data_IF_927489961194
#
_entry.id   IF_927489961194
#
_cell.length_a   1.000
_cell.length_b   1.000
_cell.length_c   1.000
_cell.angle_alpha   90.00
_cell.angle_beta   90.00
_cell.angle_gamma   90.00
#
_symmetry.space_group_name_H-M   'P 1'
#
loop_
_entity.id
_entity.type
_entity.pdbx_description
1 polymer ?
#
# COMPACT_ATOMS: atom_id res chain seq x y z
N UNK A 1 56.23 -5.31 45.61
CA UNK A 1 54.99 -6.40 46.15
C UNK A 1 53.84 -5.38 46.45
N UNK A 2 53.18 -5.33 45.32
CA UNK A 2 52.25 -6.05 45.05
C UNK A 2 51.17 -5.00 43.65
N UNK A 3 50.88 -5.87 42.51
CA UNK A 3 50.31 -5.50 41.22
C UNK A 3 48.62 -6.12 41.88
N UNK A 4 47.82 -5.12 41.63
CA UNK A 4 46.59 -5.47 41.12
C UNK A 4 45.55 -4.77 40.29
N UNK A 5 45.93 -4.69 38.65
CA UNK A 5 44.90 -4.18 38.20
C UNK A 5 43.97 -5.34 38.07
N UNK A 6 42.52 -5.19 38.10
CA UNK A 6 41.78 -5.71 37.52
C UNK A 6 40.87 -4.34 36.57
N UNK A 7 41.03 -4.36 35.68
CA UNK A 7 39.90 -4.17 34.33
C UNK A 7 39.10 -4.71 34.29
N UNK A 8 37.79 -4.12 35.14
CA UNK A 8 36.64 -5.09 34.37
C UNK A 8 35.98 -4.96 33.60
N UNK A 9 36.65 -5.11 32.49
CA UNK A 9 35.69 -5.06 30.73
C UNK A 9 34.48 -5.35 30.60
N UNK A 10 33.71 -5.12 30.27
CA UNK A 10 32.63 -5.22 29.33
C UNK A 10 32.08 -6.67 29.37
N UNK A 11 31.02 -6.81 29.10
CA UNK A 11 29.05 -7.53 28.70
C UNK A 11 28.23 -7.08 28.87
N UNK A 12 27.87 -5.43 28.90
CA UNK A 12 27.22 -5.14 27.04
C UNK A 12 25.87 -6.63 26.98
N UNK A 13 24.75 -6.49 27.85
CA UNK A 13 23.60 -6.90 27.43
C UNK A 13 23.50 -7.95 26.86
N UNK A 14 23.37 -9.35 26.91
CA UNK A 14 23.51 -10.42 26.46
C UNK A 14 21.93 -10.87 26.64
N UNK A 15 21.44 -10.67 25.89
CA UNK A 15 20.11 -11.32 25.35
C UNK A 15 18.55 -10.95 26.03
N UNK A 16 18.62 -9.80 25.93
CA UNK A 16 17.20 -9.17 24.80
C UNK A 16 16.94 -8.93 23.63
N UNK A 17 17.94 -9.07 22.37
CA UNK A 17 17.70 -9.80 21.24
C UNK A 17 16.35 -9.92 20.41
N UNK A 18 15.44 -9.57 20.35
CA UNK A 18 14.03 -9.91 20.02
C UNK A 18 14.44 -10.68 18.67
N UNK A 19 13.95 -12.10 18.52
CA UNK A 19 14.06 -13.24 17.44
C UNK A 19 14.27 -12.57 16.34
N UNK A 20 15.25 -13.62 15.73
CA UNK A 20 15.41 -12.81 14.20
C UNK A 20 14.09 -12.51 13.10
N UNK A 21 12.99 -13.83 13.71
CA UNK A 21 11.72 -13.73 13.16
C UNK A 21 11.07 -12.18 13.55
N UNK A 22 10.53 -11.93 15.09
CA UNK A 22 10.80 -10.40 15.53
C UNK A 22 10.92 -9.32 14.62
N UNK A 23 12.02 -9.23 14.77
CA UNK A 23 12.84 -8.40 14.10
C UNK A 23 12.37 -8.44 12.54
N UNK A 24 12.59 -9.29 12.05
CA UNK A 24 11.86 -9.24 10.40
C UNK A 24 10.17 -8.63 10.35
N UNK A 25 9.86 -9.42 10.85
CA UNK A 25 8.31 -8.82 11.57
C UNK A 25 8.13 -7.49 11.49
N UNK A 26 8.98 -6.71 12.56
CA UNK A 26 8.58 -5.38 12.70
C UNK A 26 9.07 -4.66 11.17
N UNK A 27 10.17 -4.56 10.77
CA UNK A 27 10.58 -4.09 9.70
C UNK A 27 9.98 -4.44 8.23
N UNK A 28 9.10 -5.36 8.36
CA UNK A 28 8.18 -5.53 7.81
C UNK A 28 6.40 -4.32 7.59
N UNK A 29 6.47 -3.95 9.26
CA UNK A 29 5.45 -3.33 9.15
C UNK A 29 6.00 -1.75 9.11
N UNK A 30 7.39 -1.68 9.41
CA UNK A 30 7.57 -0.52 9.28
C UNK A 30 7.96 -0.02 7.54
N UNK A 31 8.22 -1.13 6.86
CA UNK A 31 8.43 -1.09 5.53
C UNK A 31 6.66 -0.54 5.17
N UNK A 32 5.72 -1.55 5.41
CA UNK A 32 4.20 -1.15 4.73
C UNK A 32 3.64 0.25 5.37
N UNK A 33 4.19 0.80 6.70
CA UNK A 33 3.93 1.77 7.30
C UNK A 33 4.52 2.96 6.18
N UNK A 34 6.29 3.18 6.02
CA UNK A 34 6.32 3.64 5.19
C UNK A 34 5.96 4.31 3.81
N UNK A 35 5.44 2.88 3.13
CA UNK A 35 5.16 2.85 1.87
C UNK A 35 3.48 2.63 1.97
N UNK A 36 2.92 2.90 3.01
CA UNK A 36 1.28 3.59 2.98
C UNK A 36 0.68 4.13 2.17
N UNK A 37 1.06 5.34 1.47
CA UNK A 37 0.71 6.10 0.83
C UNK A 37 0.60 5.71 -0.71
N UNK A 38 1.98 4.94 -1.33
CA UNK A 38 2.47 3.95 -2.41
C UNK A 38 1.21 3.55 -2.89
N UNK A 39 1.71 2.32 -2.07
CA UNK A 39 0.07 1.13 -1.86
C UNK A 39 -0.97 1.58 -1.82
N UNK A 40 -1.48 2.88 -1.35
CA UNK A 40 -3.22 3.21 -1.25
C UNK A 40 -3.58 3.71 -2.33
N UNK A 41 -2.35 4.57 -3.27
CA UNK A 41 -2.13 5.53 -4.18
C UNK A 41 -2.80 4.48 -5.73
N UNK A 42 -1.54 3.12 -5.56
CA UNK A 42 -1.26 2.19 -6.48
C UNK A 42 -3.16 1.33 -6.23
N UNK A 43 -3.54 0.94 -5.27
CA UNK A 43 -4.18 0.37 -4.90
C UNK A 43 -5.54 1.12 -5.87
N UNK A 44 -6.03 2.64 -5.17
CA UNK A 44 -6.68 3.23 -5.38
C UNK A 44 -6.96 3.86 -7.18
N UNK A 45 -6.12 3.35 -7.84
CA UNK A 45 -5.61 3.61 -9.35
C UNK A 45 -6.57 2.20 -9.50
N UNK A 46 -5.82 1.15 -9.23
CA UNK A 46 -6.93 0.41 -9.87
C UNK A 46 -8.39 -0.07 -9.36
N UNK A 47 -8.40 0.01 -8.59
CA UNK A 47 -10.28 0.15 -8.14
C UNK A 47 -10.75 1.12 -8.87
N UNK A 48 -10.49 2.23 -9.08
CA UNK A 48 -11.01 3.23 -10.23
C UNK A 48 -11.62 2.89 -11.68
N UNK A 49 -9.65 2.46 -11.94
CA UNK A 49 -9.92 1.26 -13.19
C UNK A 49 -10.81 0.34 -13.33
N UNK A 50 -11.10 -0.44 -12.09
CA UNK A 50 -11.94 -1.40 -12.54
C UNK A 50 -13.47 -1.22 -12.82
N UNK A 51 -13.64 -0.39 -11.64
CA UNK A 51 -14.76 0.26 -12.01
C UNK A 51 -15.50 1.47 -13.13
N UNK A 52 -14.50 2.22 -13.57
CA UNK A 52 -14.67 2.94 -14.88
C UNK A 52 -14.78 1.38 -16.18
N UNK A 53 -13.93 0.82 -15.88
CA UNK A 53 -14.38 -0.64 -17.00
C UNK A 53 -15.44 -0.94 -16.74
N UNK A 54 -15.68 -1.61 -15.33
CA UNK A 54 -17.69 -1.74 -15.12
C UNK A 54 -18.03 -0.72 -15.34
N UNK A 55 -18.09 0.64 -15.65
CA UNK A 55 -19.39 1.09 -16.03
C UNK A 55 -19.14 1.71 -17.42
N UNK A 56 -17.80 1.72 -17.97
CA UNK A 56 -17.82 1.75 -19.66
C UNK A 56 -18.23 0.60 -20.78
N UNK A 57 -18.21 -0.35 -19.80
CA UNK A 57 -18.22 -2.15 -20.35
C UNK A 57 -19.88 -2.45 -20.83
N UNK A 58 -20.40 -1.32 -20.26
CA UNK A 58 -21.98 -1.50 -20.05
C UNK A 58 -22.31 -0.45 -20.81
N UNK A 59 -23.23 -1.15 -22.30
CA UNK A 59 -23.89 0.22 -23.11
C UNK A 59 -24.81 0.74 -22.52
N UNK A 60 -26.01 -0.06 -21.76
CA UNK A 60 -27.10 0.52 -21.09
C UNK A 60 -26.67 2.06 -20.09
N UNK A 61 -25.53 2.17 -19.74
CA UNK A 61 -25.14 3.56 -18.68
C UNK A 61 -24.90 4.48 -19.83
N UNK A 62 -23.79 4.45 -20.83
CA UNK A 62 -23.35 4.76 -22.13
C UNK A 62 -24.76 5.59 -22.76
N UNK A 63 -25.80 5.12 -23.11
CA UNK A 63 -27.23 5.83 -23.43
C UNK A 63 -27.76 6.84 -22.76
N UNK A 64 -27.25 6.96 -21.17
CA UNK A 64 -28.13 8.00 -20.58
C UNK A 64 -27.33 9.28 -20.84
N UNK A 65 -25.82 8.86 -20.82
CA UNK A 65 -25.01 10.52 -21.92
C UNK A 65 -25.13 10.90 -22.98
N UNK A 66 -25.57 9.42 -24.33
CA UNK A 66 -25.83 9.73 -25.18
C UNK A 66 -27.99 9.95 -25.89
N UNK A 67 -28.32 9.61 -24.90
CA UNK A 67 -29.59 10.03 -24.95
C UNK A 67 -30.28 11.39 -24.68
N UNK A 68 -30.42 12.33 -25.57
CA UNK A 68 -30.55 13.92 -25.94
C UNK A 68 -32.69 13.34 -25.33
N UNK A 69 -32.52 13.88 -24.03
CA UNK A 69 -34.08 14.09 -23.49
C UNK A 69 -34.86 14.64 -24.77
N UNK A 70 -35.62 14.02 -25.79
CA UNK A 70 -36.61 14.83 -27.04
C UNK A 70 -35.61 15.48 -28.10
N UNK A 71 -34.81 14.62 -28.51
CA UNK A 71 -34.20 15.19 -30.17
C UNK A 71 -35.01 14.13 -30.98
N UNK A 72 -35.48 14.34 -32.22
CA UNK A 72 -35.80 13.59 -33.22
C UNK A 72 -34.91 12.24 -33.50
N UNK A 73 -35.38 11.35 -34.16
CA UNK A 73 -34.86 10.18 -34.26
C UNK A 73 -33.94 10.32 -36.03
N UNK A 74 -33.41 11.72 -36.31
CA UNK A 74 -32.78 11.96 -37.63
C UNK A 74 -31.28 11.97 -37.64
N UNK A 75 -30.70 11.79 -36.35
CA UNK A 75 -28.96 11.63 -36.65
C UNK A 75 -28.44 10.57 -37.73
N UNK A 76 -27.56 10.69 -38.38
CA UNK A 76 -27.35 10.51 -39.72
C UNK A 76 -25.90 9.44 -39.19
N UNK A 77 -24.63 9.24 -37.95
CA UNK A 77 -23.75 8.52 -37.92
C UNK A 77 -23.96 7.17 -36.88
#
# INVERSE_FOLDING_TARGET
MMAKQRVGGGRRDYNDSPSLLTRAVNSVFAFVRLAEFEILFVLFFIIAYLIFKDLTSRPEYNQILVKKPGGPDWWPY
#
